data_IF_777342359243
#
_entry.id   IF_777342359243
#
_cell.length_a   1.000
_cell.length_b   1.000
_cell.length_c   1.000
_cell.angle_alpha   90.00
_cell.angle_beta   90.00
_cell.angle_gamma   90.00
#
_symmetry.space_group_name_H-M   'P 1'
#
loop_
_entity.id
_entity.type
_entity.pdbx_description
1 polymer ?
2 polymer ?
3 non-polymer ?
4 non-polymer ?
5 non-polymer ?
6 non-polymer ?
7 water ?
#
# COMPACT_ATOMS: atom_id res chain seq x y z
N UNK A 1 -2.45 13.45 -4.84
CA UNK A 1 -2.95 12.72 -6.02
C UNK A 1 -3.35 13.75 -7.08
N UNK A 2 -2.79 13.63 -8.29
CA UNK A 2 -3.10 14.49 -9.44
C UNK A 2 -4.05 13.74 -10.39
N UNK A 3 -5.15 14.40 -10.75
CA UNK A 3 -6.10 13.89 -11.74
C UNK A 3 -6.99 12.75 -11.31
N UNK A 4 -7.21 12.62 -10.00
CA UNK A 4 -8.06 11.58 -9.45
C UNK A 4 -9.38 12.20 -9.02
N UNK A 5 -9.95 11.66 -7.96
CA UNK A 5 -11.22 12.13 -7.44
C UNK A 5 -11.20 11.91 -5.93
N UNK A 6 -12.18 12.45 -5.21
CA UNK A 6 -12.32 12.25 -3.78
C UNK A 6 -12.67 10.76 -3.62
N UNK A 7 -12.02 10.07 -2.66
CA UNK A 7 -12.39 8.69 -2.38
C UNK A 7 -13.64 8.82 -1.51
N UNK A 8 -14.84 8.32 -1.91
CA UNK A 8 -16.00 8.49 -1.02
C UNK A 8 -15.68 7.96 0.37
N UNK A 9 -16.09 8.69 1.42
CA UNK A 9 -15.81 8.34 2.81
C UNK A 9 -16.14 6.86 3.08
N UNK A 10 -15.14 6.11 3.55
CA UNK A 10 -15.31 4.69 3.86
C UNK A 10 -14.94 3.77 2.71
N UNK A 11 -14.63 4.31 1.51
CA UNK A 11 -14.28 3.45 0.40
C UNK A 11 -12.76 3.15 0.29
N UNK A 12 -11.89 3.79 1.14
CA UNK A 12 -10.45 3.52 1.21
C UNK A 12 -10.20 3.25 2.71
N UNK A 13 -10.89 2.24 3.34
CA UNK A 13 -10.82 2.10 4.81
C UNK A 13 -9.50 1.62 5.37
N UNK A 14 -8.58 1.20 4.52
CA UNK A 14 -7.25 0.78 4.96
C UNK A 14 -6.27 1.93 4.90
N UNK A 15 -6.70 3.09 4.36
CA UNK A 15 -5.81 4.27 4.25
C UNK A 15 -5.39 4.77 5.62
N UNK A 16 -4.10 4.98 5.79
CA UNK A 16 -3.56 5.52 7.03
C UNK A 16 -3.04 6.95 6.72
N UNK A 17 -3.19 7.85 7.68
CA UNK A 17 -2.54 9.15 7.66
C UNK A 17 -1.48 9.15 8.76
N UNK A 18 -0.21 9.44 8.41
CA UNK A 18 0.87 9.56 9.37
C UNK A 18 1.13 11.04 9.67
N UNK A 19 1.22 11.36 10.96
CA UNK A 19 1.41 12.72 11.46
C UNK A 19 2.65 12.76 12.33
N UNK A 20 3.39 13.88 12.27
CA UNK A 20 4.55 14.15 13.15
C UNK A 20 4.31 15.57 13.73
N UNK A 21 4.12 15.67 15.07
CA UNK A 21 3.78 16.94 15.74
C UNK A 21 2.49 17.55 15.16
N UNK A 22 1.56 16.67 14.78
CA UNK A 22 0.27 17.05 14.22
C UNK A 22 0.25 17.47 12.76
N UNK A 23 1.43 17.52 12.12
CA UNK A 23 1.58 17.89 10.72
C UNK A 23 1.57 16.62 9.86
N UNK A 24 0.94 16.70 8.71
CA UNK A 24 0.86 15.66 7.70
C UNK A 24 2.26 15.21 7.34
N UNK A 25 2.54 13.91 7.44
CA UNK A 25 3.84 13.41 7.06
C UNK A 25 3.76 12.55 5.78
N UNK A 26 2.94 11.49 5.84
CA UNK A 26 2.89 10.43 4.82
C UNK A 26 1.59 9.67 4.88
N UNK A 27 1.40 8.79 3.91
CA UNK A 27 0.31 7.84 3.92
C UNK A 27 0.83 6.52 4.46
N UNK A 28 -0.07 5.56 4.57
CA UNK A 28 0.24 4.21 5.01
C UNK A 28 -0.92 3.29 4.69
N UNK A 29 -0.71 1.99 4.90
CA UNK A 29 -1.75 1.00 4.67
C UNK A 29 -1.87 0.10 5.89
N UNK A 30 -3.07 0.01 6.43
CA UNK A 30 -3.35 -0.91 7.52
C UNK A 30 -3.44 -2.34 6.93
N UNK A 31 -2.73 -3.32 7.49
CA UNK A 31 -2.81 -4.70 6.96
C UNK A 31 -3.42 -5.69 7.98
N UNK A 32 -3.61 -5.26 9.22
CA UNK A 32 -4.34 -5.98 10.28
C UNK A 32 -4.58 -4.95 11.36
N UNK A 33 -5.00 -5.31 12.57
CA UNK A 33 -5.33 -4.29 13.60
C UNK A 33 -4.12 -3.58 14.24
N UNK A 34 -2.89 -4.12 14.14
CA UNK A 34 -1.77 -3.44 14.79
C UNK A 34 -0.67 -3.02 13.81
N UNK A 35 -0.68 -3.51 12.58
CA UNK A 35 0.40 -3.24 11.61
C UNK A 35 0.01 -2.37 10.44
N UNK A 36 0.92 -1.44 10.11
CA UNK A 36 0.81 -0.48 9.02
C UNK A 36 2.04 -0.59 8.12
N UNK A 37 1.82 -0.59 6.80
CA UNK A 37 2.90 -0.59 5.85
C UNK A 37 3.02 0.83 5.30
N UNK A 38 4.23 1.38 5.31
CA UNK A 38 4.44 2.72 4.73
C UNK A 38 5.80 2.70 3.94
N UNK A 39 6.36 3.89 3.62
CA UNK A 39 7.61 3.99 2.89
C UNK A 39 8.70 4.34 3.87
N UNK A 40 9.88 3.71 3.76
CA UNK A 40 11.04 4.03 4.62
C UNK A 40 11.45 5.53 4.53
N UNK A 41 11.40 6.12 3.31
CA UNK A 41 11.86 7.51 3.12
C UNK A 41 11.04 8.54 3.93
N UNK A 42 9.80 8.17 4.38
CA UNK A 42 8.92 8.99 5.24
C UNK A 42 9.68 9.38 6.51
N UNK A 43 10.61 8.53 6.94
CA UNK A 43 11.26 8.67 8.25
C UNK A 43 12.71 9.16 8.24
N UNK A 44 13.29 9.54 7.08
CA UNK A 44 14.68 10.01 6.96
C UNK A 44 15.01 11.21 7.85
N UNK A 45 14.05 12.15 8.00
CA UNK A 45 14.26 13.40 8.73
C UNK A 45 13.51 13.46 10.07
N UNK A 46 13.13 12.31 10.64
CA UNK A 46 12.43 12.30 11.92
C UNK A 46 13.47 12.37 13.06
N UNK A 47 13.22 13.23 14.05
CA UNK A 47 14.04 13.36 15.26
C UNK A 47 13.18 12.98 16.46
N UNK A 48 11.93 13.49 16.50
CA UNK A 48 10.93 13.26 17.56
C UNK A 48 10.09 11.99 17.26
N UNK A 49 10.73 10.79 17.39
CA UNK A 49 10.09 9.48 17.16
C UNK A 49 8.83 9.24 18.02
N UNK A 50 8.78 9.86 19.21
CA UNK A 50 7.64 9.76 20.14
C UNK A 50 6.43 10.59 19.74
N UNK A 51 6.59 11.52 18.77
CA UNK A 51 5.52 12.40 18.27
C UNK A 51 4.88 11.88 16.94
N UNK A 52 5.10 10.61 16.63
CA UNK A 52 4.61 10.00 15.40
C UNK A 52 3.28 9.31 15.62
N UNK A 53 2.23 9.76 14.90
CA UNK A 53 0.86 9.26 15.06
C UNK A 53 0.32 8.67 13.77
N UNK A 54 -0.43 7.56 13.87
CA UNK A 54 -1.14 6.98 12.75
C UNK A 54 -2.63 7.26 12.96
N UNK A 55 -3.30 7.74 11.92
CA UNK A 55 -4.74 8.02 12.01
C UNK A 55 -5.44 7.08 11.02
N UNK A 56 -6.45 6.32 11.52
CA UNK A 56 -7.27 5.41 10.70
C UNK A 56 -8.66 5.99 10.65
N UNK A 57 -9.42 5.67 9.61
CA UNK A 57 -10.79 6.17 9.46
C UNK A 57 -10.85 7.65 9.13
N UNK A 58 -9.72 8.21 8.69
CA UNK A 58 -9.65 9.62 8.30
C UNK A 58 -10.23 9.80 6.91
N UNK A 59 -10.83 10.96 6.67
CA UNK A 59 -11.37 11.27 5.35
C UNK A 59 -11.15 12.75 5.08
N UNK A 60 -11.72 13.62 5.92
CA UNK A 60 -11.61 15.07 5.74
C UNK A 60 -10.79 15.68 6.87
N UNK A 61 -9.67 16.30 6.51
CA UNK A 61 -8.73 16.92 7.46
C UNK A 61 -9.25 18.15 8.17
N UNK A 62 -10.36 18.75 7.69
CA UNK A 62 -10.86 19.99 8.29
C UNK A 62 -11.85 19.75 9.42
N UNK A 63 -12.31 18.51 9.59
CA UNK A 63 -13.36 18.22 10.56
C UNK A 63 -13.08 16.90 11.30
N UNK A 64 -13.55 16.78 12.53
CA UNK A 64 -13.52 15.53 13.27
C UNK A 64 -14.96 15.00 13.23
N UNK A 65 -15.20 13.84 12.62
CA UNK A 65 -16.56 13.27 12.56
C UNK A 65 -16.78 12.09 13.52
N UNK A 66 -15.76 11.70 14.28
CA UNK A 66 -15.91 10.58 15.21
C UNK A 66 -15.46 9.21 14.70
N UNK A 67 -15.26 9.06 13.39
CA UNK A 67 -14.76 7.78 12.82
C UNK A 67 -13.25 7.64 12.86
N UNK A 68 -12.53 8.76 13.13
CA UNK A 68 -11.06 8.76 13.16
C UNK A 68 -10.55 8.04 14.40
N UNK A 69 -9.50 7.25 14.25
CA UNK A 69 -8.86 6.56 15.36
C UNK A 69 -7.36 6.87 15.26
N UNK A 70 -6.81 7.45 16.32
CA UNK A 70 -5.39 7.83 16.43
C UNK A 70 -4.65 6.85 17.30
N UNK A 71 -3.47 6.45 16.87
CA UNK A 71 -2.62 5.55 17.64
C UNK A 71 -1.20 6.02 17.55
N UNK A 72 -0.47 5.88 18.65
CA UNK A 72 0.97 6.18 18.66
C UNK A 72 1.67 5.05 17.92
N UNK A 73 2.74 5.36 17.21
CA UNK A 73 3.51 4.36 16.48
C UNK A 73 4.61 3.88 17.44
N UNK A 74 4.52 2.62 17.87
CA UNK A 74 5.47 2.04 18.83
C UNK A 74 6.79 1.62 18.17
N UNK A 75 6.74 1.25 16.88
CA UNK A 75 7.94 0.78 16.20
C UNK A 75 7.88 1.06 14.72
N UNK A 76 9.03 1.47 14.15
CA UNK A 76 9.21 1.71 12.73
C UNK A 76 10.33 0.76 12.30
N UNK A 77 10.01 -0.23 11.45
CA UNK A 77 10.96 -1.24 11.01
C UNK A 77 11.29 -1.01 9.55
N UNK A 78 12.57 -0.85 9.29
CA UNK A 78 13.12 -0.56 7.97
C UNK A 78 14.14 -1.65 7.56
N UNK A 79 14.10 -2.13 6.30
CA UNK A 79 15.07 -3.16 5.91
C UNK A 79 16.50 -2.61 5.95
N UNK A 80 17.46 -3.46 6.31
CA UNK A 80 18.88 -3.10 6.42
C UNK A 80 19.46 -2.56 5.12
N UNK A 81 18.85 -2.96 3.99
CA UNK A 81 19.31 -2.62 2.64
C UNK A 81 18.87 -1.22 2.19
N UNK A 82 17.90 -0.63 2.90
CA UNK A 82 17.46 0.73 2.61
C UNK A 82 18.56 1.71 3.07
N UNK A 83 18.90 2.68 2.22
CA UNK A 83 19.90 3.69 2.55
C UNK A 83 19.21 5.06 2.53
N UNK A 84 19.14 5.81 3.67
CA UNK A 84 18.46 7.13 3.64
C UNK A 84 18.95 8.04 2.51
N UNK A 85 18.01 8.71 1.84
CA UNK A 85 18.31 9.61 0.73
C UNK A 85 18.40 8.95 -0.63
N UNK A 86 18.26 7.60 -0.68
CA UNK A 86 18.28 6.82 -1.94
C UNK A 86 16.91 6.16 -2.14
N UNK A 87 16.66 5.58 -3.32
CA UNK A 87 15.34 5.07 -3.71
C UNK A 87 15.04 3.59 -3.43
N UNK A 88 16.05 2.71 -3.47
CA UNK A 88 15.82 1.28 -3.30
C UNK A 88 15.29 0.87 -1.92
N UNK A 89 14.52 -0.23 -1.88
CA UNK A 89 13.97 -0.85 -0.66
C UNK A 89 13.12 0.11 0.16
N UNK A 90 12.24 0.88 -0.52
CA UNK A 90 11.46 1.93 0.13
C UNK A 90 10.20 1.41 0.83
N UNK A 91 10.42 0.76 1.99
CA UNK A 91 9.31 0.18 2.73
C UNK A 91 9.59 0.29 4.23
N UNK A 92 8.54 0.50 5.00
CA UNK A 92 8.63 0.55 6.44
C UNK A 92 7.44 -0.21 6.99
N UNK A 93 7.66 -0.97 8.04
CA UNK A 93 6.60 -1.69 8.74
C UNK A 93 6.45 -1.06 10.13
N UNK A 94 5.25 -0.58 10.42
CA UNK A 94 4.94 0.13 11.65
C UNK A 94 4.07 -0.68 12.57
N UNK A 95 4.46 -0.75 13.84
CA UNK A 95 3.64 -1.40 14.85
C UNK A 95 2.94 -0.29 15.64
N UNK A 96 1.60 -0.39 15.75
CA UNK A 96 0.83 0.58 16.53
C UNK A 96 0.95 0.22 17.98
N UNK A 97 0.93 1.22 18.89
CA UNK A 97 1.05 1.00 20.33
C UNK A 97 -0.13 0.19 20.90
N UNK A 98 -1.30 0.36 20.30
CA UNK A 98 -2.54 -0.29 20.68
C UNK A 98 -3.27 -0.60 19.37
N UNK A 99 -3.97 -1.75 19.26
CA UNK A 99 -4.68 -2.03 18.00
C UNK A 99 -5.73 -0.99 17.69
N UNK A 100 -6.04 -0.82 16.40
CA UNK A 100 -7.20 -0.02 16.01
C UNK A 100 -8.41 -0.98 16.15
N UNK A 101 -9.61 -0.41 16.27
CA UNK A 101 -10.85 -1.17 16.33
C UNK A 101 -11.40 -1.22 14.89
N UNK A 102 -11.65 -2.42 14.36
CA UNK A 102 -12.21 -2.53 13.00
C UNK A 102 -13.68 -2.11 13.04
N UNK A 103 -14.06 -1.29 12.06
CA UNK A 103 -15.41 -0.70 11.94
C UNK A 103 -15.66 -0.59 10.45
N UNK A 104 -16.83 -0.04 10.04
CA UNK A 104 -17.12 0.18 8.61
C UNK A 104 -16.11 1.11 7.97
N UNK A 105 -15.46 1.98 8.80
CA UNK A 105 -14.52 2.98 8.29
C UNK A 105 -13.06 2.64 8.48
N UNK A 106 -12.76 1.52 9.16
CA UNK A 106 -11.39 1.11 9.45
C UNK A 106 -11.32 -0.38 9.17
N UNK A 107 -10.70 -0.75 8.04
CA UNK A 107 -10.60 -2.13 7.61
C UNK A 107 -9.20 -2.37 7.05
N UNK A 108 -8.54 -3.51 7.35
CA UNK A 108 -7.21 -3.73 6.76
C UNK A 108 -7.30 -4.14 5.29
N UNK A 109 -6.23 -3.88 4.54
CA UNK A 109 -6.09 -4.32 3.16
C UNK A 109 -5.36 -5.66 3.27
N UNK A 110 -5.68 -6.64 2.43
CA UNK A 110 -5.00 -7.94 2.52
C UNK A 110 -3.57 -7.84 2.06
N UNK A 111 -2.62 -8.30 2.89
CA UNK A 111 -1.24 -8.44 2.47
C UNK A 111 -1.26 -9.81 1.76
N UNK A 112 -0.99 -9.87 0.44
CA UNK A 112 -1.12 -11.17 -0.27
C UNK A 112 0.08 -12.07 -0.02
N UNK A 113 -0.03 -13.37 -0.41
CA UNK A 113 1.13 -14.25 -0.39
C UNK A 113 1.97 -13.85 -1.59
N UNK A 114 3.28 -14.08 -1.52
CA UNK A 114 4.22 -13.72 -2.59
C UNK A 114 3.87 -14.34 -3.95
N UNK A 115 3.63 -15.65 -3.99
CA UNK A 115 3.33 -16.39 -5.23
C UNK A 115 2.10 -15.86 -5.90
N UNK A 116 1.02 -15.72 -5.14
CA UNK A 116 -0.22 -15.14 -5.64
C UNK A 116 0.00 -13.69 -6.16
N UNK A 117 0.82 -12.88 -5.44
CA UNK A 117 1.11 -11.51 -5.88
C UNK A 117 1.94 -11.47 -7.17
N UNK A 118 2.98 -12.30 -7.26
CA UNK A 118 3.84 -12.35 -8.44
C UNK A 118 3.15 -13.00 -9.67
N UNK A 119 2.45 -14.10 -9.49
CA UNK A 119 1.86 -14.76 -10.65
C UNK A 119 0.47 -14.27 -11.04
N UNK A 120 -0.24 -13.61 -10.13
CA UNK A 120 -1.59 -13.20 -10.48
C UNK A 120 -1.82 -11.69 -10.37
N UNK A 121 -1.53 -11.11 -9.18
CA UNK A 121 -1.78 -9.69 -8.95
C UNK A 121 -0.96 -8.79 -9.83
N UNK A 122 0.29 -9.20 -10.12
CA UNK A 122 1.21 -8.42 -10.95
C UNK A 122 0.69 -8.21 -12.37
N UNK A 123 -0.28 -9.03 -12.82
CA UNK A 123 -0.89 -8.99 -14.15
C UNK A 123 -2.25 -8.30 -14.17
N UNK A 124 -2.78 -7.87 -13.00
CA UNK A 124 -4.01 -7.06 -12.99
C UNK A 124 -3.51 -5.67 -13.46
N UNK A 125 -4.06 -5.15 -14.57
CA UNK A 125 -3.56 -3.92 -15.18
C UNK A 125 -3.71 -2.69 -14.27
N UNK A 126 -4.93 -2.41 -13.80
CA UNK A 126 -5.24 -1.23 -13.01
C UNK A 126 -5.31 -1.50 -11.53
N UNK A 127 -4.87 -0.50 -10.75
CA UNK A 127 -4.89 -0.52 -9.30
C UNK A 127 -5.14 0.89 -8.79
N UNK A 128 -5.58 1.02 -7.56
CA UNK A 128 -5.86 2.33 -6.98
C UNK A 128 -4.74 2.81 -6.09
N UNK A 129 -4.41 4.11 -6.20
CA UNK A 129 -3.38 4.79 -5.39
C UNK A 129 -4.10 5.92 -4.70
N UNK A 130 -3.80 6.16 -3.43
CA UNK A 130 -4.56 7.17 -2.69
C UNK A 130 -3.74 7.96 -1.68
N UNK A 131 -4.26 9.12 -1.28
CA UNK A 131 -3.62 9.97 -0.28
C UNK A 131 -4.12 11.40 -0.24
N UNK A 132 -3.59 12.17 0.73
CA UNK A 132 -3.90 13.58 0.94
C UNK A 132 -2.76 14.45 0.38
N UNK A 133 -2.06 13.94 -0.63
CA UNK A 133 -0.94 14.66 -1.23
C UNK A 133 -1.37 15.78 -2.15
N UNK A 134 -0.39 16.36 -2.85
CA UNK A 134 -0.59 17.48 -3.77
C UNK A 134 -1.60 17.17 -4.86
N UNK A 135 -2.49 18.14 -5.11
CA UNK A 135 -3.51 18.02 -6.15
C UNK A 135 -2.91 18.38 -7.48
N UNK A 136 -1.76 19.06 -7.46
CA UNK A 136 -1.00 19.49 -8.64
C UNK A 136 0.42 19.49 -8.25
N UNK A 137 1.34 19.32 -9.24
CA UNK A 137 2.76 19.50 -8.97
C UNK A 137 2.92 20.99 -8.57
N UNK A 138 3.68 21.25 -7.46
CA UNK A 138 3.95 22.58 -6.88
C UNK A 138 2.64 23.28 -6.44
N UNK A 139 1.61 22.46 -6.16
CA UNK A 139 0.30 22.89 -5.71
C UNK A 139 -0.01 22.47 -4.28
N UNK A 140 -1.17 22.88 -3.78
CA UNK A 140 -1.63 22.58 -2.42
C UNK A 140 -2.04 21.09 -2.29
N UNK A 141 -1.96 20.57 -1.06
CA UNK A 141 -2.34 19.19 -0.72
C UNK A 141 -3.86 19.14 -0.52
N UNK A 142 -4.46 17.92 -0.64
CA UNK A 142 -5.92 17.75 -0.51
C UNK A 142 -6.43 17.74 0.93
N UNK A 143 -7.63 18.30 1.18
CA UNK A 143 -8.28 18.23 2.49
C UNK A 143 -9.08 16.93 2.64
N UNK A 144 -9.56 16.41 1.52
CA UNK A 144 -10.31 15.14 1.49
C UNK A 144 -9.46 14.11 0.78
N UNK A 145 -9.54 12.86 1.24
CA UNK A 145 -8.79 11.75 0.68
C UNK A 145 -9.08 11.58 -0.80
N UNK A 146 -8.01 11.48 -1.60
CA UNK A 146 -8.15 11.32 -3.05
C UNK A 146 -7.71 9.93 -3.50
N UNK A 147 -8.28 9.47 -4.62
CA UNK A 147 -7.96 8.16 -5.18
C UNK A 147 -7.81 8.27 -6.70
N UNK A 148 -6.90 7.49 -7.24
CA UNK A 148 -6.64 7.46 -8.67
C UNK A 148 -6.44 6.01 -9.13
N UNK A 149 -7.00 5.67 -10.29
CA UNK A 149 -6.84 4.35 -10.92
C UNK A 149 -5.67 4.47 -11.89
N UNK A 150 -4.61 3.67 -11.71
CA UNK A 150 -3.41 3.73 -12.56
C UNK A 150 -3.07 2.37 -13.18
N UNK A 151 -2.62 2.32 -14.46
CA UNK A 151 -2.21 1.02 -15.01
C UNK A 151 -0.73 0.74 -14.68
N UNK A 152 -0.42 -0.53 -14.42
CA UNK A 152 0.94 -0.97 -14.14
C UNK A 152 1.61 -1.27 -15.46
N UNK A 153 2.93 -1.06 -15.52
CA UNK A 153 3.76 -1.31 -16.67
C UNK A 153 4.86 -2.25 -16.32
N UNK A 154 5.35 -3.01 -17.33
CA UNK A 154 6.53 -3.84 -17.14
C UNK A 154 7.70 -2.85 -17.16
N UNK A 155 8.76 -3.11 -16.37
CA UNK A 155 9.87 -2.15 -16.25
C UNK A 155 10.56 -1.83 -17.59
N UNK A 156 10.68 -2.82 -18.50
CA UNK A 156 11.26 -2.62 -19.83
C UNK A 156 10.44 -1.56 -20.57
N UNK A 157 9.09 -1.69 -20.53
CA UNK A 157 8.13 -0.77 -21.13
C UNK A 157 8.17 0.61 -20.48
N UNK A 158 8.41 0.67 -19.15
CA UNK A 158 8.49 1.93 -18.42
C UNK A 158 9.70 2.74 -18.89
N UNK A 159 10.87 2.08 -18.95
CA UNK A 159 12.14 2.68 -19.39
C UNK A 159 12.12 3.15 -20.85
N UNK A 160 11.47 2.37 -21.75
CA UNK A 160 11.36 2.74 -23.17
C UNK A 160 10.35 3.89 -23.40
N UNK A 161 9.27 3.94 -22.57
CA UNK A 161 8.23 4.98 -22.65
C UNK A 161 8.59 6.25 -21.87
N UNK A 162 9.74 6.26 -21.17
CA UNK A 162 10.14 7.41 -20.36
C UNK A 162 11.13 8.32 -21.05
N UNK A 163 11.04 9.63 -20.75
CA UNK A 163 11.93 10.68 -21.25
C UNK A 163 13.26 10.51 -20.49
N UNK A 164 14.36 10.24 -21.23
CA UNK A 164 15.68 10.01 -20.65
C UNK A 164 16.26 11.24 -19.92
N UNK A 165 16.02 11.31 -18.60
CA UNK A 165 16.49 12.39 -17.72
C UNK A 165 17.81 11.98 -17.06
N UNK A 166 18.77 12.90 -17.04
CA UNK A 166 20.09 12.70 -16.44
C UNK A 166 20.05 12.46 -14.95
N UNK A 167 21.05 11.69 -14.43
CA UNK A 167 21.22 11.31 -13.02
C UNK A 167 20.01 10.55 -12.39
N UNK A 168 18.97 10.22 -13.20
CA UNK A 168 17.75 9.52 -12.80
C UNK A 168 18.04 8.21 -12.07
N UNK A 169 17.34 7.91 -10.95
CA UNK A 169 17.62 6.65 -10.24
C UNK A 169 17.15 5.46 -11.06
N UNK A 170 17.82 4.32 -10.90
CA UNK A 170 17.46 3.08 -11.60
C UNK A 170 16.16 2.51 -11.04
N UNK A 171 15.37 1.87 -11.90
CA UNK A 171 14.17 1.18 -11.49
C UNK A 171 14.62 -0.26 -11.26
N UNK A 172 14.69 -0.68 -9.98
CA UNK A 172 15.19 -1.99 -9.56
C UNK A 172 14.07 -3.05 -9.55
N UNK A 173 14.39 -4.29 -9.18
CA UNK A 173 13.39 -5.37 -9.06
C UNK A 173 12.50 -5.19 -7.81
N UNK A 174 12.84 -4.20 -6.96
CA UNK A 174 12.12 -3.86 -5.72
C UNK A 174 11.17 -2.70 -5.97
N UNK A 175 10.95 -2.36 -7.27
CA UNK A 175 10.08 -1.27 -7.70
C UNK A 175 9.27 -1.67 -8.91
N UNK A 176 8.28 -0.85 -9.25
CA UNK A 176 7.50 -0.98 -10.48
C UNK A 176 6.95 0.38 -10.82
N UNK A 177 6.69 0.60 -12.12
CA UNK A 177 6.09 1.81 -12.64
C UNK A 177 4.60 1.62 -12.78
N UNK A 178 3.86 2.68 -12.52
CA UNK A 178 2.43 2.72 -12.74
C UNK A 178 2.00 4.14 -12.99
N UNK A 179 1.04 4.31 -13.88
CA UNK A 179 0.53 5.64 -14.17
C UNK A 179 0.43 5.99 -15.63
N UNK A 180 0.64 7.30 -15.94
CA UNK A 180 0.49 7.84 -17.30
C UNK A 180 1.65 8.77 -17.61
N UNK A 181 2.09 8.79 -18.88
CA UNK A 181 3.19 9.65 -19.31
C UNK A 181 2.70 11.00 -19.90
N UNK A 182 1.39 11.23 -19.99
CA UNK A 182 0.83 12.43 -20.61
C UNK A 182 0.74 13.67 -19.66
N UNK A 183 1.17 13.50 -18.41
CA UNK A 183 1.19 14.57 -17.42
C UNK A 183 -0.14 14.92 -16.78
N UNK A 184 -1.12 14.01 -16.88
CA UNK A 184 -2.47 14.27 -16.34
C UNK A 184 -2.81 13.57 -15.01
N UNK A 185 -2.19 12.42 -14.72
CA UNK A 185 -2.59 11.61 -13.56
C UNK A 185 -1.40 10.95 -12.90
N UNK A 186 -1.26 11.12 -11.57
CA UNK A 186 -0.14 10.50 -10.84
C UNK A 186 -0.35 10.64 -9.35
N UNK A 187 0.43 9.90 -8.54
CA UNK A 187 0.44 10.12 -7.10
C UNK A 187 1.56 11.17 -6.93
N UNK A 188 1.64 11.84 -5.76
CA UNK A 188 2.64 12.88 -5.54
C UNK A 188 3.45 12.62 -4.26
N UNK A 189 4.45 13.47 -3.99
CA UNK A 189 5.31 13.33 -2.82
C UNK A 189 4.53 13.27 -1.51
N UNK A 190 3.45 14.05 -1.35
CA UNK A 190 2.65 14.01 -0.11
C UNK A 190 1.82 12.74 0.02
N UNK A 191 1.77 11.91 -1.04
CA UNK A 191 1.05 10.63 -1.02
C UNK A 191 2.00 9.50 -0.63
N UNK A 192 3.32 9.78 -0.59
CA UNK A 192 4.39 8.83 -0.21
C UNK A 192 3.93 7.92 0.93
N UNK A 193 4.21 6.62 0.78
CA UNK A 193 3.83 5.63 1.80
C UNK A 193 2.43 5.05 1.67
N UNK A 194 1.59 5.71 0.87
CA UNK A 194 0.22 5.29 0.68
C UNK A 194 0.07 4.00 -0.12
N UNK A 195 -1.14 3.39 -0.11
CA UNK A 195 -1.33 2.12 -0.85
C UNK A 195 -1.47 2.26 -2.35
N UNK A 196 -0.99 1.22 -3.04
CA UNK A 196 -1.25 0.89 -4.43
C UNK A 196 -1.98 -0.46 -4.18
N UNK A 197 -3.32 -0.45 -4.32
CA UNK A 197 -4.24 -1.54 -4.00
C UNK A 197 -4.82 -2.17 -5.28
N UNK A 198 -4.78 -3.51 -5.37
CA UNK A 198 -5.23 -4.28 -6.54
C UNK A 198 -6.44 -5.16 -6.24
N UNK A 199 -7.46 -5.07 -7.09
CA UNK A 199 -8.66 -5.86 -6.95
C UNK A 199 -8.50 -7.18 -7.69
N UNK A 200 -8.89 -8.27 -7.04
CA UNK A 200 -8.88 -9.60 -7.64
C UNK A 200 -9.99 -10.44 -7.06
N UNK A 201 -10.96 -10.81 -7.93
CA UNK A 201 -12.09 -11.66 -7.58
C UNK A 201 -12.78 -11.24 -6.27
N UNK A 202 -13.18 -9.96 -6.21
CA UNK A 202 -13.98 -9.39 -5.12
C UNK A 202 -13.24 -8.97 -3.86
N UNK A 203 -11.89 -9.04 -3.88
CA UNK A 203 -11.01 -8.69 -2.75
C UNK A 203 -9.87 -7.79 -3.19
N UNK A 204 -9.50 -6.85 -2.30
CA UNK A 204 -8.40 -5.90 -2.57
C UNK A 204 -7.14 -6.32 -1.81
N UNK A 205 -5.97 -6.15 -2.45
CA UNK A 205 -4.68 -6.55 -1.90
C UNK A 205 -3.64 -5.45 -2.01
N UNK A 206 -2.66 -5.45 -1.11
CA UNK A 206 -1.54 -4.51 -1.17
C UNK A 206 -0.49 -4.99 -2.18
N UNK A 207 -0.23 -4.20 -3.24
CA UNK A 207 0.79 -4.54 -4.24
C UNK A 207 1.93 -3.53 -4.32
N UNK A 208 1.65 -2.30 -3.94
CA UNK A 208 2.67 -1.26 -4.03
C UNK A 208 2.56 -0.21 -2.94
N UNK A 209 3.60 0.60 -2.84
CA UNK A 209 3.67 1.71 -1.90
C UNK A 209 4.12 2.94 -2.70
N UNK A 210 3.42 4.08 -2.57
CA UNK A 210 3.82 5.35 -3.25
C UNK A 210 5.26 5.67 -2.78
N UNK A 211 6.20 5.64 -3.71
CA UNK A 211 7.62 5.78 -3.38
C UNK A 211 8.26 7.00 -4.00
N UNK A 212 8.40 7.05 -5.34
CA UNK A 212 9.06 8.16 -5.99
C UNK A 212 8.63 8.39 -7.44
N UNK A 213 9.19 9.43 -8.03
CA UNK A 213 8.98 9.82 -9.41
C UNK A 213 9.69 11.14 -9.66
N UNK A 214 9.67 11.59 -10.93
CA UNK A 214 10.28 12.86 -11.39
C UNK A 214 9.14 13.85 -11.33
N UNK A 215 9.15 14.74 -10.34
CA UNK A 215 8.07 15.68 -10.08
C UNK A 215 6.77 14.90 -9.84
N UNK A 216 5.61 15.51 -10.18
CA UNK A 216 4.29 14.90 -10.02
C UNK A 216 3.53 15.08 -11.33
N UNK A 217 3.11 13.97 -11.97
CA UNK A 217 2.40 13.99 -13.25
C UNK A 217 3.22 14.78 -14.33
N UNK A 218 4.52 14.48 -14.42
CA UNK A 218 5.46 15.12 -15.36
C UNK A 218 5.35 14.37 -16.68
N UNK A 219 5.18 15.12 -17.82
CA UNK A 219 5.10 14.50 -19.15
C UNK A 219 6.38 13.68 -19.38
N UNK A 220 6.22 12.47 -19.91
CA UNK A 220 7.34 11.56 -20.16
C UNK A 220 7.73 10.72 -18.96
N UNK A 221 6.96 10.81 -17.84
CA UNK A 221 7.27 10.11 -16.60
C UNK A 221 6.07 9.41 -15.96
N UNK A 222 6.37 8.35 -15.21
CA UNK A 222 5.39 7.52 -14.49
C UNK A 222 5.73 7.53 -13.02
N UNK A 223 4.74 7.19 -12.18
CA UNK A 223 4.97 7.00 -10.76
C UNK A 223 5.76 5.73 -10.55
N UNK A 224 6.61 5.68 -9.51
CA UNK A 224 7.41 4.52 -9.16
C UNK A 224 6.95 4.09 -7.75
N UNK A 225 6.64 2.79 -7.62
CA UNK A 225 6.09 2.19 -6.41
C UNK A 225 6.95 1.06 -5.92
N UNK A 226 7.03 0.88 -4.60
CA UNK A 226 7.78 -0.24 -3.99
C UNK A 226 7.02 -1.52 -4.35
N UNK A 227 7.74 -2.54 -4.82
CA UNK A 227 7.13 -3.81 -5.21
C UNK A 227 7.00 -4.65 -3.94
N UNK A 228 5.85 -4.57 -3.32
CA UNK A 228 5.55 -5.20 -2.04
C UNK A 228 5.76 -6.73 -2.05
N UNK A 229 5.47 -7.41 -3.18
CA UNK A 229 5.66 -8.88 -3.32
C UNK A 229 7.06 -9.37 -2.88
N UNK A 230 8.09 -8.50 -3.02
CA UNK A 230 9.48 -8.81 -2.65
C UNK A 230 9.68 -8.83 -1.14
N UNK A 231 8.74 -8.25 -0.38
CA UNK A 231 8.85 -8.10 1.08
C UNK A 231 7.89 -8.91 1.91
N UNK A 232 7.07 -9.76 1.30
CA UNK A 232 6.06 -10.55 2.01
C UNK A 232 6.64 -11.39 3.16
N UNK A 233 7.68 -12.19 2.90
CA UNK A 233 8.30 -13.05 3.92
C UNK A 233 8.94 -12.20 5.00
N UNK A 234 9.64 -11.10 4.59
CA UNK A 234 10.30 -10.15 5.49
C UNK A 234 9.24 -9.54 6.42
N UNK A 235 8.07 -9.10 5.86
CA UNK A 235 6.97 -8.55 6.67
C UNK A 235 6.35 -9.61 7.61
N UNK A 236 6.09 -10.82 7.08
CA UNK A 236 5.46 -11.88 7.87
C UNK A 236 6.29 -12.30 9.07
N UNK A 237 7.61 -12.44 8.88
CA UNK A 237 8.53 -12.79 9.95
C UNK A 237 8.52 -11.72 11.03
N UNK A 238 8.57 -10.42 10.63
CA UNK A 238 8.56 -9.33 11.63
C UNK A 238 7.26 -9.25 12.43
N UNK A 239 6.11 -9.46 11.77
CA UNK A 239 4.80 -9.44 12.44
C UNK A 239 4.62 -10.54 13.49
N UNK A 240 5.43 -11.60 13.41
CA UNK A 240 5.41 -12.72 14.37
C UNK A 240 6.46 -12.53 15.49
N UNK A 241 7.22 -11.43 15.45
CA UNK A 241 8.30 -11.17 16.40
C UNK A 241 7.85 -10.30 17.54
N UNK A 242 8.52 -10.45 18.69
CA UNK A 242 8.23 -9.65 19.86
C UNK A 242 8.71 -8.22 19.68
N UNK A 243 7.95 -7.20 20.17
CA UNK A 243 8.47 -5.82 20.11
C UNK A 243 9.85 -5.70 20.78
N UNK A 244 10.66 -4.70 20.37
CA UNK A 244 11.99 -4.45 20.94
C UNK A 244 12.01 -3.02 21.44
N UNK A 245 12.73 -2.70 22.55
CA UNK A 245 12.78 -1.29 23.00
C UNK A 245 13.30 -0.35 21.89
N UNK A 246 12.86 0.91 21.92
CA UNK A 246 13.21 1.89 20.90
C UNK A 246 12.28 1.85 19.70
N UNK A 247 11.94 3.02 19.15
CA UNK A 247 11.00 3.13 18.02
C UNK A 247 11.62 2.59 16.71
N UNK A 248 12.77 3.12 16.28
CA UNK A 248 13.39 2.65 15.05
C UNK A 248 14.10 1.33 15.19
N UNK A 249 13.81 0.40 14.26
CA UNK A 249 14.49 -0.88 14.16
C UNK A 249 14.92 -1.14 12.72
N UNK A 250 16.19 -1.45 12.51
CA UNK A 250 16.67 -1.87 11.20
C UNK A 250 16.71 -3.38 11.26
N UNK A 251 16.04 -4.05 10.31
CA UNK A 251 15.96 -5.50 10.30
C UNK A 251 16.63 -6.01 9.05
N UNK A 252 17.37 -7.14 9.17
CA UNK A 252 18.03 -7.69 7.98
C UNK A 252 17.07 -8.00 6.85
N UNK A 253 17.49 -7.65 5.64
CA UNK A 253 16.79 -7.98 4.42
C UNK A 253 17.84 -8.68 3.54
N UNK A 254 17.55 -9.87 2.96
CA UNK A 254 16.29 -10.66 3.00
C UNK A 254 15.91 -11.17 4.40
N UNK B 3 -0.35 -26.11 -12.10
CA UNK B 3 -1.74 -25.65 -12.17
C UNK B 3 -1.88 -24.20 -11.68
N UNK B 4 -1.28 -23.85 -10.53
CA UNK B 4 -1.36 -22.50 -9.92
C UNK B 4 -0.89 -21.38 -10.82
N UNK B 5 0.13 -21.61 -11.66
CA UNK B 5 0.67 -20.59 -12.57
C UNK B 5 -0.36 -20.16 -13.61
N UNK B 6 -1.29 -21.09 -13.98
CA UNK B 6 -2.38 -20.88 -14.95
C UNK B 6 -3.70 -20.49 -14.29
N UNK B 7 -4.15 -19.23 -14.52
CA UNK B 7 -5.39 -18.64 -14.00
C UNK B 7 -5.58 -18.87 -12.48
N UNK B 8 -4.46 -18.78 -11.73
CA UNK B 8 -4.41 -18.94 -10.27
C UNK B 8 -4.95 -20.33 -9.81
N UNK B 9 -4.80 -21.35 -10.69
CA UNK B 9 -5.29 -22.71 -10.46
C UNK B 9 -6.80 -22.78 -10.23
N UNK B 10 -7.51 -21.75 -10.67
CA UNK B 10 -8.95 -21.61 -10.47
C UNK B 10 -9.31 -21.03 -9.10
N UNK B 11 -8.31 -20.85 -8.20
CA UNK B 11 -8.50 -20.36 -6.82
C UNK B 11 -8.96 -18.92 -6.78
N UNK B 12 -9.83 -18.59 -5.83
CA UNK B 12 -10.27 -17.21 -5.64
C UNK B 12 -9.13 -16.40 -4.96
N UNK B 13 -8.38 -17.03 -4.05
CA UNK B 13 -7.30 -16.38 -3.35
C UNK B 13 -5.95 -17.10 -3.57
N UNK B 14 -5.48 -17.89 -2.59
CA UNK B 14 -4.17 -18.55 -2.65
C UNK B 14 -4.24 -19.94 -3.24
N UNK B 15 -3.16 -20.33 -3.93
CA UNK B 15 -3.02 -21.61 -4.62
C UNK B 15 -1.71 -22.28 -4.26
N UNK B 16 -1.76 -23.58 -3.92
CA UNK B 16 -0.57 -24.41 -3.66
C UNK B 16 -0.57 -25.61 -4.62
N UNK B 17 0.57 -25.87 -5.28
CA UNK B 17 0.77 -27.02 -6.17
C UNK B 17 1.26 -28.19 -5.34
N UNK B 18 0.73 -29.39 -5.62
CA UNK B 18 1.13 -30.62 -4.91
C UNK B 18 1.63 -31.69 -5.89
N UNK B 19 2.09 -32.85 -5.35
CA UNK B 19 2.64 -33.97 -6.13
C UNK B 19 1.61 -34.50 -7.15
N UNK B 20 1.89 -34.26 -8.42
CA UNK B 20 1.02 -34.63 -9.53
C UNK B 20 0.12 -33.48 -9.94
N UNK B 21 -1.04 -33.79 -10.57
CA UNK B 21 -2.00 -32.75 -10.96
C UNK B 21 -2.87 -32.31 -9.75
N UNK B 22 -2.30 -32.41 -8.53
CA UNK B 22 -2.95 -32.01 -7.28
C UNK B 22 -2.76 -30.50 -7.02
N UNK B 23 -3.84 -29.85 -6.56
CA UNK B 23 -3.88 -28.42 -6.29
C UNK B 23 -4.73 -28.16 -5.05
N UNK B 24 -4.25 -27.33 -4.13
CA UNK B 24 -5.02 -26.93 -2.96
C UNK B 24 -5.17 -25.40 -2.96
N UNK B 25 -6.42 -24.92 -2.93
CA UNK B 25 -6.69 -23.47 -2.79
C UNK B 25 -6.69 -23.18 -1.33
N UNK B 26 -6.31 -21.96 -0.98
CA UNK B 26 -6.31 -21.50 0.41
C UNK B 26 -6.84 -20.07 0.48
N UNK B 27 -7.07 -19.58 1.69
CA UNK B 27 -7.62 -18.25 1.91
C UNK B 27 -6.77 -17.51 2.92
N UNK B 28 -6.84 -16.17 2.90
CA UNK B 28 -6.23 -15.28 3.88
C UNK B 28 -7.01 -15.53 5.20
N UNK B 29 -6.39 -15.22 6.34
CA UNK B 29 -7.03 -15.31 7.66
C UNK B 29 -8.30 -14.47 7.61
N UNK B 30 -9.33 -14.91 8.33
CA UNK B 30 -10.61 -14.22 8.33
C UNK B 30 -11.52 -14.71 7.20
N UNK B 31 -11.09 -15.76 6.48
CA UNK B 31 -11.87 -16.41 5.41
C UNK B 31 -11.76 -17.95 5.58
N UNK B 32 -12.73 -18.68 5.00
CA UNK B 32 -12.80 -20.16 4.95
C UNK B 32 -13.08 -20.55 3.52
N UNK B 33 -12.49 -21.69 3.12
CA UNK B 33 -12.63 -22.27 1.78
C UNK B 33 -13.96 -23.01 1.70
N UNK B 34 -14.69 -22.80 0.61
CA UNK B 34 -15.98 -23.48 0.41
C UNK B 34 -15.73 -24.90 -0.12
N UNK B 35 -16.78 -25.76 -0.10
CA UNK B 35 -16.70 -27.16 -0.56
C UNK B 35 -16.38 -27.27 -2.05
N UNK B 36 -16.52 -26.15 -2.84
CA UNK B 36 -16.09 -26.16 -4.25
C UNK B 36 -14.55 -26.22 -4.34
N UNK B 37 -13.90 -26.01 -3.20
CA UNK B 37 -12.45 -26.00 -3.06
C UNK B 37 -11.73 -24.84 -3.70
N UNK B 38 -12.45 -23.79 -4.13
CA UNK B 38 -11.86 -22.61 -4.80
C UNK B 38 -12.29 -21.29 -4.16
N UNK B 39 -13.53 -21.22 -3.67
CA UNK B 39 -14.12 -19.99 -3.13
C UNK B 39 -13.77 -19.73 -1.70
N UNK B 40 -13.60 -18.44 -1.36
CA UNK B 40 -13.28 -17.99 -0.02
C UNK B 40 -14.44 -17.18 0.52
N UNK B 41 -14.91 -17.53 1.70
CA UNK B 41 -16.01 -16.81 2.33
C UNK B 41 -15.55 -16.16 3.66
N UNK B 42 -15.93 -14.90 3.94
CA UNK B 42 -15.53 -14.29 5.24
C UNK B 42 -16.04 -15.04 6.47
N UNK B 43 -15.20 -15.12 7.49
CA UNK B 43 -15.58 -15.75 8.76
C UNK B 43 -15.70 -14.70 9.88
N UNK B 44 -15.34 -13.44 9.56
CA UNK B 44 -15.30 -12.35 10.53
C UNK B 44 -16.12 -11.20 10.02
N UNK B 45 -16.47 -10.26 10.90
CA UNK B 45 -17.27 -9.11 10.54
C UNK B 45 -16.52 -8.19 9.55
N UNK B 46 -15.21 -8.00 9.75
CA UNK B 46 -14.42 -7.09 8.91
C UNK B 46 -13.24 -7.76 8.25
N UNK B 47 -13.51 -8.65 7.26
CA UNK B 47 -12.39 -9.33 6.57
C UNK B 47 -11.56 -8.32 5.79
N UNK B 48 -10.28 -8.60 5.62
CA UNK B 48 -9.39 -7.73 4.88
C UNK B 48 -9.82 -7.59 3.43
N UNK B 49 -9.54 -6.43 2.82
CA UNK B 49 -9.78 -6.20 1.40
C UNK B 49 -11.22 -6.13 0.95
N UNK B 50 -12.17 -5.95 1.88
CA UNK B 50 -13.60 -5.78 1.55
C UNK B 50 -14.01 -4.44 2.12
N UNK B 51 -14.89 -3.74 1.40
CA UNK B 51 -15.37 -2.41 1.77
C UNK B 51 -16.78 -2.51 2.35
N UNK B 52 -16.93 -2.41 3.69
CA UNK B 52 -18.26 -2.57 4.30
C UNK B 52 -19.38 -1.73 3.69
N UNK B 53 -19.15 -0.44 3.39
CA UNK B 53 -20.27 0.36 2.87
C UNK B 53 -20.72 -0.14 1.48
N UNK B 54 -19.78 -0.71 0.69
CA UNK B 54 -20.10 -1.28 -0.62
C UNK B 54 -20.71 -2.70 -0.46
N UNK B 55 -20.16 -3.52 0.46
CA UNK B 55 -20.64 -4.88 0.76
C UNK B 55 -22.10 -4.88 1.26
N UNK B 56 -22.42 -4.02 2.24
CA UNK B 56 -23.75 -3.88 2.84
C UNK B 56 -24.80 -3.26 1.91
N UNK B 57 -24.34 -2.59 0.84
CA UNK B 57 -25.17 -1.94 -0.17
C UNK B 57 -25.77 -3.00 -1.12
X LIG C 1 6.08 10.68 -6.86
X LIG C 1 5.28 10.42 -8.10
X LIG C 1 6.52 10.26 -4.53
X LIG C 1 12.13 8.02 -2.14
X LIG C 1 12.77 6.75 -1.90
X LIG C 1 13.99 11.29 -7.37
X LIG C 1 7.82 11.89 -5.71
X LIG C 1 7.09 11.62 -6.86
X LIG C 1 7.99 12.62 4.11
X LIG C 1 7.19 12.43 3.02
X LIG C 1 8.32 11.42 -3.40
X LIG C 1 9.43 12.36 -3.33
X LIG C 1 10.72 11.69 -3.78
X LIG C 1 9.67 12.84 -1.93
X LIG C 1 11.43 12.17 -4.87
X LIG C 1 12.56 11.54 -5.37
X LIG C 1 13.04 10.41 -4.73
X LIG C 1 12.33 9.89 -3.65
X LIG C 1 11.20 10.53 -3.17
X LIG C 1 7.54 11.20 -4.54
X LIG C 1 5.78 10.01 -5.67
X LIG C 1 13.07 12.06 -6.54
X LIG C 1 5.44 11.27 -9.15
X LIG C 1 4.55 9.36 -8.13
X LIG C 1 11.03 13.33 -5.43
X LIG C 1 12.80 8.67 -3.23
X LIG C 1 13.79 11.63 -8.81
X LIG C 1 15.36 11.65 -6.89
X LIG C 1 10.74 13.60 -1.58
X LIG C 1 10.67 13.80 -0.24
X LIG C 1 9.52 13.19 0.19
X LIG C 1 8.91 12.57 -0.88
X LIG C 1 9.01 12.97 1.54
X LIG C 1 7.69 12.55 1.75
X LIG C 1 9.32 12.96 3.94
X LIG C 1 9.83 13.15 2.66
X LIG C 1 6.27 9.71 -3.62
X LIG C 1 12.19 8.66 -1.26
X LIG C 1 11.08 7.87 -2.37
X LIG C 1 12.47 6.28 -0.97
X LIG C 1 13.85 6.86 -1.85
X LIG C 1 12.56 6.05 -2.71
X LIG C 1 13.84 10.21 -7.26
X LIG C 1 8.60 12.65 -5.81
X LIG C 1 7.45 12.13 -7.75
X LIG C 1 7.59 12.47 5.12
X LIG C 1 6.12 12.27 3.13
X LIG C 1 8.31 10.68 -2.70
X LIG C 1 9.17 13.26 -3.89
X LIG C 1 13.97 9.93 -5.02
X LIG C 1 10.62 10.17 -2.32
X LIG C 1 4.99 9.27 -5.63
X LIG C 1 5.99 12.12 -9.14
X LIG C 1 4.00 9.17 -8.96
X LIG C 1 12.82 11.30 -9.19
X LIG C 1 14.53 11.17 -9.46
X LIG C 1 13.84 12.71 -8.97
X LIG C 1 15.42 11.66 -5.80
X LIG C 1 16.12 10.94 -7.23
X LIG C 1 15.67 12.63 -7.25
X LIG C 1 11.46 13.96 -2.20
X LIG C 1 11.42 14.35 0.33
X LIG C 1 7.04 12.31 0.91
X LIG C 1 9.98 13.07 4.80
X LIG C 1 10.87 13.45 2.55
X LIG C 1 5.01 11.06 -10.04
X LIG D 1 -11.64 14.11 9.82
X LIG E 1 -2.20 4.52 21.33
X LIG E 1 -3.55 4.06 21.61
X LIG E 1 -1.45 4.44 22.53
X LIG E 1 -1.58 3.74 20.33
X LIG E 1 -2.30 5.90 20.94
X LIG F 1 10.75 15.85 13.70
X LIG F 1 10.53 14.56 14.33
X LIG F 1 9.96 16.87 14.40
X LIG F 1 10.33 15.80 12.28
X LIG F 1 12.16 16.20 13.76
X LIG G 1 10.53 7.13 -14.48
X LIG G 1 10.01 6.42 -13.34
X LIG G 1 11.01 8.44 -14.03
X LIG G 1 9.42 7.26 -15.44
X LIG G 1 11.65 6.39 -15.04
X LIG H 1 -1.63 -10.68 8.02
X LIG H 1 -0.75 -11.80 7.75
X LIG H 1 -1.65 -10.37 9.45
X LIG H 1 -2.97 -11.08 7.66
X LIG H 1 -1.15 -9.53 7.28
X LIG I 1 15.89 5.72 9.50
X LIG I 1 16.15 5.13 8.24
X LIG I 1 16.35 7.16 9.53
X LIG I 1 15.99 7.77 10.77
X LIG I 1 17.84 7.27 9.30
X LIG I 1 18.14 8.46 8.58
X LIG J 1 -12.11 1.21 -3.22
X LIG J 1 -11.09 2.12 -2.85
X LIG J 1 -12.82 1.61 -4.49
X LIG J 1 -13.85 0.66 -4.79
X LIG J 1 -13.38 3.01 -4.48
X LIG J 1 -12.33 3.98 -4.37
X LIG K 1 0.99 -12.69 13.87
X LIG K 1 1.16 -13.85 14.68
X LIG K 1 0.84 -13.06 12.41
X LIG K 1 -0.20 -14.04 12.26
X LIG K 1 0.49 -11.82 11.62
X LIG K 1 0.25 -12.15 10.26
#
# INVERSE_FOLDING_TARGET
IVGGKVCPKGECPWQVLLLVNGAQLCGGTLINTIWVVSAAHCFDKIKNWRNLIAVLGEHDLSEHDGDEQSRRVAQVIIPSTYVPGTTNHDIALLRLHQPVVLTDHVVPLCLPERTFSERTLAFVRFSLVSGWGQLLDRGATALELMVLNVPRLMTQDCLQQSRKVGDSPNITEYMFCAGYSDGSKDSCKGDSGGPHATHYRGTWYLTGIVSWGQGCATVGHFGVYTRVSQYIEWLQKLMRSEPRPGVLLRAPFP
QLICVNENGGCEQYCSDHTGTKRSCRCHEGYSLLADGVSCTPTVEYPCGKIPILEKR
4JY C13 C16 C15 C22 C23 C24 C11 C12 C34 C33 N1 C2 C3 C4 C5 C6 C7 C8 C9 C10 C14 O17 N18 N19 F20 O21 C25 C26 N27 C28 C29 N30 C31 C32 C35 C36 H44 H49 H48 H51 H52 H50 H53 H41 H42 H64 H63 H37 H38 H39 H40 H43 H45 H47 H56 H55 H54 H57 H59 H58 H60 H61 H62 H65 H66 H3
CA CA
SO4 S O1 O2 O3 O4
SO4 S O1 O2 O3 O4
SO4 S O1 O2 O3 O4
SO4 S O1 O2 O3 O4
GOL C1 O1 C2 O2 C3 O3
GOL C1 O1 C2 O2 C3 O3
GOL C1 O1 C2 O2 C3 O3
#
